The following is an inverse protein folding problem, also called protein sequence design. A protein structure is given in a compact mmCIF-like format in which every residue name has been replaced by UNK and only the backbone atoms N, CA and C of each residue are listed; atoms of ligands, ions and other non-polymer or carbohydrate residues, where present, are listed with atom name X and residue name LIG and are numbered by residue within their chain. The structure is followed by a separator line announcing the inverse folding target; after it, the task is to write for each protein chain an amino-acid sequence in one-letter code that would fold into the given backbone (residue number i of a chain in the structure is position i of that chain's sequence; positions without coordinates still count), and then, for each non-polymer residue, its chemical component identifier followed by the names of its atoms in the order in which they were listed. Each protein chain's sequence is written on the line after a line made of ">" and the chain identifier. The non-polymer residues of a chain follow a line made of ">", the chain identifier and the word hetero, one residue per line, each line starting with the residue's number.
data_IF_476307123508
#
_entry.id   IF_476307123508
#
_cell.length_a   1.000
_cell.length_b   1.000
_cell.length_c   1.000
_cell.angle_alpha   90.00
_cell.angle_beta   90.00
_cell.angle_gamma   90.00
#
_symmetry.space_group_name_H-M   'P 1'
#
loop_
_entity.id
_entity.type
_entity.pdbx_description
1 polymer ?
#
# COMPACT_ATOMS: atom_id res chain seq x y z
N UNK A 1 5.24 -9.25 28.12
CA UNK A 1 4.42 -10.38 27.40
C UNK A 1 5.12 -10.95 26.52
N UNK A 2 5.31 -12.23 26.33
CA UNK A 2 6.72 -13.46 25.92
C UNK A 2 5.91 -13.83 24.72
N UNK A 3 6.57 -13.31 23.36
CA UNK A 3 6.24 -13.99 22.56
C UNK A 3 7.10 -15.58 22.46
N UNK A 4 6.03 -16.41 21.78
CA UNK A 4 5.82 -17.36 21.47
C UNK A 4 7.06 -18.11 20.31
N UNK A 5 8.10 -18.60 20.22
CA UNK A 5 8.99 -18.78 19.49
C UNK A 5 8.79 -20.67 18.82
N UNK A 6 7.69 -20.19 17.54
CA UNK A 6 7.92 -21.51 16.79
C UNK A 6 8.79 -22.24 16.18
N UNK A 7 9.68 -23.51 16.82
CA UNK A 7 10.73 -24.05 15.77
C UNK A 7 10.15 -24.59 14.80
N UNK A 8 11.01 -24.41 13.37
CA UNK A 8 10.92 -24.80 12.72
C UNK A 8 12.79 -25.42 11.77
N UNK A 9 12.79 -26.79 12.36
CA UNK A 9 13.87 -27.18 11.72
C UNK A 9 14.20 -27.35 10.34
N UNK A 10 15.08 -27.13 9.59
CA UNK A 10 15.29 -27.51 8.15
C UNK A 10 16.79 -26.93 8.05
N UNK A 11 17.49 -28.02 8.33
CA UNK A 11 19.10 -28.21 7.63
C UNK A 11 19.13 -28.12 6.74
N UNK A 12 20.07 -26.98 6.01
CA UNK A 12 20.89 -26.83 4.33
C UNK A 12 21.38 -25.55 4.56
N UNK A 13 22.68 -25.92 4.83
CA UNK A 13 23.97 -24.51 4.56
C UNK A 13 23.94 -23.68 3.51
N UNK A 14 24.01 -22.64 3.33
CA UNK A 14 25.01 -21.57 2.45
C UNK A 14 23.58 -20.27 2.52
N UNK A 15 23.54 -19.70 3.79
CA UNK A 15 22.60 -18.39 3.44
C UNK A 15 23.14 -17.34 4.53
N UNK A 16 23.89 -17.44 5.15
CA UNK A 16 24.70 -16.63 6.55
C UNK A 16 24.14 -15.02 5.81
N UNK A 17 23.41 -14.40 5.78
CA UNK A 17 22.84 -13.30 5.49
C UNK A 17 21.76 -12.92 6.33
N UNK A 18 21.49 -12.43 7.42
CA UNK A 18 20.77 -11.64 8.21
C UNK A 18 19.42 -12.07 7.80
N UNK A 19 18.63 -12.59 8.58
CA UNK A 19 17.36 -12.25 8.84
C UNK A 19 17.10 -10.94 9.74
N UNK A 20 18.09 -10.05 9.69
CA UNK A 20 17.65 -8.52 10.34
C UNK A 20 16.13 -8.49 10.43
N UNK A 21 16.04 -8.66 11.35
CA UNK A 21 14.39 -7.93 11.53
C UNK A 21 13.97 -6.17 10.84
N UNK A 22 13.51 -6.77 9.63
CA UNK A 22 12.97 -5.06 9.11
C UNK A 22 12.51 -3.97 10.11
N UNK A 23 13.36 -3.31 10.26
CA UNK A 23 12.39 -2.19 10.98
C UNK A 23 11.53 -1.80 10.49
N UNK A 24 10.13 -2.03 10.35
CA UNK A 24 8.62 -1.81 9.40
C UNK A 24 8.46 -0.54 9.52
N UNK A 25 8.86 -0.04 10.26
CA UNK A 25 8.79 2.01 10.83
C UNK A 25 9.42 2.58 10.32
N UNK A 26 10.54 2.02 10.04
CA UNK A 26 11.56 3.22 9.76
C UNK A 26 11.32 2.86 7.43
N UNK A 27 10.81 1.79 7.31
CA UNK A 27 10.51 0.93 6.08
C UNK A 27 9.14 1.75 5.99
N UNK A 28 8.23 1.93 6.44
CA UNK A 28 6.60 2.53 6.33
C UNK A 28 7.14 4.09 6.22
N UNK A 29 8.11 5.08 6.75
CA UNK A 29 8.53 6.38 6.65
C UNK A 29 9.34 6.57 4.88
N UNK A 30 10.12 5.79 5.19
CA UNK A 30 11.19 5.84 3.60
C UNK A 30 10.09 5.53 2.37
N UNK A 31 9.26 4.39 2.06
CA UNK A 31 8.14 3.77 1.43
C UNK A 31 7.23 5.73 1.42
N UNK A 32 6.79 6.02 2.40
CA UNK A 32 5.59 7.59 2.22
C UNK A 32 6.54 8.36 1.59
N UNK A 33 7.38 8.56 1.98
CA UNK A 33 8.78 9.49 1.84
C UNK A 33 8.73 9.70 0.17
N UNK A 34 8.81 8.48 -0.37
CA UNK A 34 8.65 8.12 -2.11
C UNK A 34 7.73 8.50 -2.37
N UNK A 35 6.63 8.02 -2.16
CA UNK A 35 5.39 8.15 -2.57
C UNK A 35 5.04 9.58 -2.18
N UNK A 36 4.90 10.32 -1.34
CA UNK A 36 4.39 11.94 -1.23
C UNK A 36 5.15 12.62 -2.62
N UNK A 37 6.89 12.22 -2.39
CA UNK A 37 7.33 13.06 -3.23
C UNK A 37 7.17 12.91 -5.12
N UNK A 38 6.74 11.47 -5.76
CA UNK A 38 6.63 11.22 -6.54
C UNK A 38 4.87 10.53 -7.02
N UNK A 39 3.73 10.82 -5.97
CA UNK A 39 2.25 9.98 -6.46
C UNK A 39 1.81 11.28 -5.92
N UNK A 40 1.64 11.70 -5.06
CA UNK A 40 1.12 13.05 -4.01
C UNK A 40 0.66 14.10 -4.66
N UNK A 41 1.91 14.44 -4.80
CA UNK A 41 2.09 16.16 -5.60
C UNK A 41 1.59 15.90 -7.08
N UNK A 42 1.53 14.92 -7.50
CA UNK A 42 1.18 14.75 -9.19
C UNK A 42 -0.28 15.61 -8.98
N UNK A 43 -0.73 15.79 -10.49
CA UNK A 43 -2.01 16.55 -10.32
C UNK A 43 -2.88 15.56 -10.72
N UNK A 44 -4.31 15.49 -10.21
CA UNK A 44 -5.70 14.55 -10.58
C UNK A 44 -5.34 14.59 -11.93
N UNK A 45 -5.15 13.68 -13.00
CA UNK A 45 -5.10 13.66 -14.98
C UNK A 45 -6.88 13.75 -14.74
N UNK A 46 -6.88 13.66 -16.46
CA UNK A 46 -8.33 14.11 -16.79
C UNK A 46 -9.10 12.65 -16.99
N UNK A 47 -8.40 11.51 -17.44
CA UNK A 47 -9.01 10.57 -16.87
C UNK A 47 -9.68 10.12 -15.54
N UNK A 48 -9.05 10.67 -14.46
CA UNK A 48 -9.53 9.93 -13.08
C UNK A 48 -10.32 11.11 -13.53
N UNK A 49 -11.08 12.81 -13.65
CA UNK A 49 -11.65 13.84 -13.40
C UNK A 49 -12.79 12.91 -14.42
N UNK A 50 -12.83 12.50 -15.27
CA UNK A 50 -13.69 12.07 -16.42
C UNK A 50 -14.78 10.73 -15.72
N UNK A 51 -13.84 9.98 -15.06
CA UNK A 51 -13.98 8.54 -14.06
C UNK A 51 -15.07 9.17 -12.98
N UNK A 52 -14.51 10.00 -12.27
CA UNK A 52 -15.71 10.69 -11.65
C UNK A 52 -16.57 11.52 -11.46
N UNK A 53 -16.36 12.24 -12.64
CA UNK A 53 -18.22 13.15 -13.45
C UNK A 53 -19.01 12.08 -14.01
N UNK A 54 -18.55 10.97 -14.16
CA UNK A 54 -18.94 9.53 -14.76
C UNK A 54 -20.13 9.01 -13.26
N UNK A 55 -18.89 8.60 -12.86
CA UNK A 55 -19.58 7.73 -11.62
C UNK A 55 -20.97 8.83 -10.98
N UNK A 56 -20.47 10.66 -10.70
CA UNK A 56 -21.64 11.27 -10.23
C UNK A 56 -22.96 11.34 -11.26
N UNK A 57 -22.48 11.62 -12.54
CA UNK A 57 -23.70 11.01 -13.45
C UNK A 57 -24.53 9.93 -13.31
N UNK A 58 -24.09 8.74 -12.91
CA UNK A 58 -24.66 7.23 -12.74
C UNK A 58 -25.44 7.71 -11.38
N UNK A 59 -24.59 7.67 -10.44
CA UNK A 59 -25.54 8.17 -9.49
C UNK A 59 -26.75 9.56 -9.35
N UNK A 60 -26.77 10.47 -9.72
CA UNK A 60 -27.67 11.34 -10.41
C UNK A 60 -28.98 10.41 -10.94
N UNK A 61 -28.65 9.67 -11.83
CA UNK A 61 -29.45 8.84 -12.57
C UNK A 61 -30.35 7.90 -11.71
N UNK A 62 -29.80 7.29 -10.88
CA UNK A 62 -30.01 6.39 -10.05
C UNK A 62 -31.30 6.97 -8.91
N UNK A 63 -30.60 8.20 -8.48
CA UNK A 63 -31.68 9.16 -7.50
C UNK A 63 -33.02 9.45 -8.39
N UNK A 64 -33.09 9.65 -9.86
CA UNK A 64 -34.17 10.09 -10.43
C UNK A 64 -35.34 8.82 -10.90
N UNK A 65 -34.56 7.28 -11.41
CA UNK A 65 -35.45 6.30 -11.30
C UNK A 65 -35.95 5.65 -10.34
N UNK A 66 -35.54 5.77 -8.83
CA UNK A 66 -36.04 5.58 -7.37
C UNK A 66 -36.55 6.80 -6.69
#
# INVERSE_FOLDING_TARGET
>A
MKPSIVASEGRGHSGRALKQAIDTHQLGLTLRTVYEGSVDTQPITDTHVELLLRLRQKERELRRVG
#
